data_IF_571237331872
#
_entry.id   IF_571237331872
#
_cell.length_a   1.000
_cell.length_b   1.000
_cell.length_c   1.000
_cell.angle_alpha   90.00
_cell.angle_beta   90.00
_cell.angle_gamma   90.00
#
_symmetry.space_group_name_H-M   'P 1'
#
loop_
_entity.id
_entity.type
_entity.pdbx_description
1 polymer ?
#
# COMPACT_ATOMS: atom_id res chain seq x y z
N UNK A 1 0.36 5.27 31.45
CA UNK A 1 0.49 4.88 30.29
C UNK A 1 -0.12 3.48 29.55
N UNK A 2 0.64 2.08 30.28
CA UNK A 2 0.50 0.82 30.23
C UNK A 2 -0.71 0.43 30.56
N UNK A 3 -1.75 1.40 30.96
CA UNK A 3 -2.87 0.69 31.46
C UNK A 3 -4.10 1.59 30.08
N UNK A 4 -3.48 2.87 29.42
CA UNK A 4 -3.97 3.33 28.77
C UNK A 4 -3.96 2.71 27.23
N UNK A 5 -2.39 2.12 27.11
CA UNK A 5 -2.19 1.29 26.22
C UNK A 5 -3.21 0.20 25.69
N UNK A 6 -3.32 -0.42 26.95
CA UNK A 6 -4.26 -2.06 27.03
C UNK A 6 -5.52 -1.55 26.56
N UNK A 7 -6.38 -0.90 27.32
CA UNK A 7 -7.51 -0.39 27.14
C UNK A 7 -7.75 -0.08 25.56
N UNK A 8 -6.61 0.65 24.99
CA UNK A 8 -6.91 0.78 23.60
C UNK A 8 -6.61 -0.21 22.61
N UNK A 9 -5.52 -1.22 23.08
CA UNK A 9 -5.39 -2.33 21.89
C UNK A 9 -6.55 -3.16 22.32
N UNK A 10 -8.09 -3.04 23.52
CA UNK A 10 -8.86 -3.91 23.84
C UNK A 10 -9.85 -3.14 22.97
N UNK A 11 -10.29 -1.72 23.05
CA UNK A 11 -11.41 -0.80 21.99
C UNK A 11 -10.89 -1.28 20.75
N UNK A 12 -9.47 -1.35 20.02
CA UNK A 12 -9.67 -1.48 18.44
C UNK A 12 -10.20 -2.85 18.50
N UNK A 13 -9.84 -4.07 18.97
CA UNK A 13 -9.92 -5.46 18.95
C UNK A 13 -11.30 -5.73 19.15
N UNK A 14 -11.84 -5.30 19.67
CA UNK A 14 -13.75 -4.89 19.98
C UNK A 14 -14.09 -4.43 18.55
N UNK A 15 -13.50 -3.25 18.38
CA UNK A 15 -14.01 -2.49 17.03
C UNK A 15 -13.73 -3.00 15.67
N UNK A 16 -12.86 -4.05 15.68
CA UNK A 16 -12.55 -4.98 14.46
C UNK A 16 -13.57 -6.19 14.56
N UNK A 17 -13.84 -7.06 15.31
CA UNK A 17 -15.00 -7.65 15.58
C UNK A 17 -16.43 -6.73 15.29
N UNK A 18 -16.76 -6.12 15.48
CA UNK A 18 -17.69 -5.07 15.26
C UNK A 18 -18.24 -5.73 14.01
N UNK A 19 -17.02 -4.82 13.57
CA UNK A 19 -16.95 -4.33 12.10
C UNK A 19 -17.27 -5.58 11.30
N UNK A 20 -16.33 -6.33 11.62
CA UNK A 20 -15.94 -7.82 10.54
C UNK A 20 -17.29 -8.35 10.56
N UNK A 21 -18.23 -8.72 12.06
CA UNK A 21 -19.56 -9.41 12.32
C UNK A 21 -20.59 -8.87 11.40
N UNK A 22 -20.63 -6.86 11.34
CA UNK A 22 -21.68 -6.06 10.70
C UNK A 22 -20.92 -6.56 8.99
N UNK A 23 -20.50 -6.02 8.43
CA UNK A 23 -19.65 -6.35 7.31
C UNK A 23 -20.33 -7.56 6.85
N UNK A 24 -19.76 -8.74 7.32
CA UNK A 24 -20.04 -10.13 6.98
C UNK A 24 -21.12 -10.19 6.92
N UNK A 25 -22.39 -10.18 7.99
CA UNK A 25 -23.47 -10.51 7.68
C UNK A 25 -24.53 -9.55 7.06
N UNK A 26 -23.81 -8.20 6.91
CA UNK A 26 -24.41 -7.79 5.77
C UNK A 26 -24.35 -8.28 4.12
N UNK A 27 -23.43 -8.54 3.87
CA UNK A 27 -22.98 -9.12 2.72
C UNK A 27 -23.30 -10.81 2.59
N UNK A 28 -23.74 -11.42 3.83
CA UNK A 28 -23.73 -12.22 3.48
C UNK A 28 -25.49 -12.31 3.44
N UNK A 29 -26.47 -11.85 3.87
CA UNK A 29 -27.70 -11.50 3.73
C UNK A 29 -27.82 -10.82 1.77
N UNK A 30 -26.93 -9.82 1.63
CA UNK A 30 -27.10 -9.87 0.09
C UNK A 30 -26.98 -10.96 -0.78
N UNK A 31 -25.82 -11.54 -0.43
CA UNK A 31 -25.39 -12.95 -0.97
C UNK A 31 -26.67 -13.84 -1.23
N UNK A 32 -27.24 -14.15 -0.13
CA UNK A 32 -28.39 -15.15 0.09
C UNK A 32 -29.51 -14.73 -0.35
N UNK A 33 -29.69 -13.24 -1.04
CA UNK A 33 -30.90 -12.41 -1.24
C UNK A 33 -31.59 -13.55 -2.55
N UNK A 34 -32.59 -14.24 -2.43
CA UNK A 34 -32.87 -14.37 -3.77
C UNK A 34 -32.17 -15.36 -4.57
N UNK A 35 -31.96 -15.27 -5.90
CA UNK A 35 -30.94 -16.41 -6.68
C UNK A 35 -29.76 -15.62 -6.42
N UNK A 36 -28.93 -14.46 -5.67
CA UNK A 36 -27.59 -14.16 -6.04
C UNK A 36 -26.84 -15.04 -6.02
N UNK A 37 -26.70 -16.07 -5.30
CA UNK A 37 -25.57 -16.94 -4.80
C UNK A 37 -25.59 -17.51 -6.29
N UNK A 38 -26.69 -18.10 -7.38
CA UNK A 38 -26.41 -18.93 -8.41
C UNK A 38 -26.38 -17.88 -9.31
N UNK A 39 -26.20 -16.53 -9.59
CA UNK A 39 -26.39 -15.62 -10.50
C UNK A 39 -24.73 -15.45 -10.60
N UNK A 40 -24.19 -15.50 -9.40
CA UNK A 40 -22.60 -15.42 -9.26
C UNK A 40 -21.85 -16.33 -9.35
N UNK A 41 -22.24 -17.20 -8.93
CA UNK A 41 -21.52 -18.83 -8.97
C UNK A 41 -21.67 -19.28 -10.89
N UNK A 42 -22.87 -19.05 -11.49
CA UNK A 42 -23.06 -19.94 -12.74
C UNK A 42 -23.93 -19.05 -13.83
N UNK A 43 -23.67 -17.58 -13.85
CA UNK A 43 -23.97 -16.64 -15.05
C UNK A 43 -23.16 -15.36 -14.96
N UNK A 44 -22.51 -15.05 -14.23
CA UNK A 44 -21.47 -14.30 -14.01
C UNK A 44 -20.01 -13.94 -13.62
N UNK A 45 -19.19 -14.85 -14.59
CA UNK A 45 -17.80 -14.66 -14.69
C UNK A 45 -17.36 -13.85 -14.08
N UNK A 46 -17.51 -12.39 -14.40
CA UNK A 46 -16.64 -11.52 -13.81
C UNK A 46 -16.40 -11.41 -12.30
N UNK A 47 -17.11 -12.06 -11.36
CA UNK A 47 -16.47 -12.30 -10.28
C UNK A 47 -16.02 -13.97 -9.72
N UNK A 48 -14.99 -13.80 -10.07
CA UNK A 48 -14.78 -15.51 -9.46
C UNK A 48 -14.30 -15.57 -7.95
N UNK A 49 -13.98 -16.64 -7.62
CA UNK A 49 -14.15 -16.54 -5.95
C UNK A 49 -14.64 -16.15 -5.09
N UNK A 50 -16.68 -15.85 -4.93
CA UNK A 50 -16.97 -15.35 -4.21
C UNK A 50 -17.19 -15.73 -2.60
N UNK A 51 -16.89 -17.25 -2.47
CA UNK A 51 -16.75 -17.82 -1.66
C UNK A 51 -15.24 -17.11 -0.90
N UNK A 52 -14.06 -16.89 -1.28
CA UNK A 52 -12.81 -16.39 -1.04
C UNK A 52 -13.05 -14.73 -0.58
N UNK A 53 -14.19 -13.68 -1.77
CA UNK A 53 -14.05 -12.21 -1.29
C UNK A 53 -15.36 -12.54 -0.26
N UNK A 54 -16.15 -13.05 0.05
CA UNK A 54 -17.11 -13.25 1.30
C UNK A 54 -16.18 -13.58 3.12
N UNK A 55 -15.27 -14.26 2.61
CA UNK A 55 -14.64 -14.68 3.98
C UNK A 55 -12.96 -14.49 4.06
N UNK A 56 -11.97 -14.50 3.39
CA UNK A 56 -10.73 -13.99 3.39
C UNK A 56 -10.40 -12.29 3.12
N UNK A 57 -10.88 -12.44 2.05
CA UNK A 57 -10.89 -10.76 1.56
C UNK A 57 -12.24 -9.76 2.33
N UNK A 58 -12.47 -10.21 3.34
CA UNK A 58 -13.52 -9.00 4.11
C UNK A 58 -12.57 -9.40 4.99
N UNK A 59 -12.06 -10.43 5.68
CA UNK A 59 -11.33 -10.17 6.81
C UNK A 59 -10.23 -9.37 6.81
N UNK A 60 -9.14 -9.70 6.00
CA UNK A 60 -7.89 -8.68 5.35
C UNK A 60 -8.21 -7.26 5.28
N UNK A 61 -9.49 -7.01 4.72
CA UNK A 61 -10.33 -5.67 4.69
C UNK A 61 -10.62 -4.79 5.98
N UNK A 62 -11.19 -5.72 7.00
CA UNK A 62 -11.45 -5.44 8.36
C UNK A 62 -10.07 -5.04 8.81
N UNK A 63 -9.16 -6.08 8.68
CA UNK A 63 -7.88 -5.67 9.30
C UNK A 63 -7.08 -4.82 8.72
N UNK A 64 -7.35 -4.52 8.12
CA UNK A 64 -6.53 -3.17 7.08
C UNK A 64 -7.19 -1.74 7.44
N UNK A 65 -8.31 -1.49 7.62
CA UNK A 65 -9.03 -0.49 8.37
C UNK A 65 -8.72 -0.44 9.83
N UNK A 66 -8.40 -1.39 10.52
CA UNK A 66 -8.19 -1.53 11.94
C UNK A 66 -7.05 -0.79 12.01
N UNK A 67 -6.06 -1.59 12.05
CA UNK A 67 -4.45 -0.82 11.35
C UNK A 67 -3.89 0.21 11.10
N UNK A 68 -5.02 0.66 10.16
CA UNK A 68 -4.44 2.19 9.78
C UNK A 68 -5.23 2.97 11.14
N UNK A 69 -6.78 2.69 11.53
CA UNK A 69 -6.83 3.55 12.24
C UNK A 69 -6.11 3.53 13.66
N UNK A 70 -5.35 2.37 13.85
CA UNK A 70 -4.03 1.87 15.21
C UNK A 70 -3.08 2.88 15.21
N UNK A 71 -2.52 2.86 13.61
CA UNK A 71 -1.58 3.07 13.08
C UNK A 71 -1.30 4.99 13.17
N UNK A 72 -2.95 5.58 13.12
CA UNK A 72 -2.94 7.17 12.98
C UNK A 72 -3.67 7.38 14.39
N UNK A 73 -4.18 6.69 15.60
CA UNK A 73 -4.65 7.18 16.45
C UNK A 73 -3.55 6.67 17.71
N UNK A 74 -2.52 5.87 18.10
CA UNK A 74 -1.40 5.65 18.62
C UNK A 74 -0.41 7.23 18.58
N UNK A 75 0.07 7.38 17.56
CA UNK A 75 0.83 8.58 17.82
C UNK A 75 -0.21 9.78 18.25
N UNK A 76 -1.07 10.38 17.62
CA UNK A 76 -2.79 11.20 18.26
C UNK A 76 -2.16 11.02 19.57
N UNK A 77 -2.87 10.04 20.04
CA UNK A 77 -2.92 9.97 21.47
C UNK A 77 -1.74 10.14 22.21
N UNK A 78 -0.22 9.41 22.02
CA UNK A 78 0.82 9.81 22.48
C UNK A 78 1.52 11.53 22.35
N UNK A 79 0.97 11.87 21.46
CA UNK A 79 1.37 13.40 21.18
C UNK A 79 0.50 14.13 22.28
N UNK A 80 -1.02 14.00 22.44
CA UNK A 80 -1.61 14.51 23.33
C UNK A 80 -1.47 14.38 25.04
N UNK A 81 -1.07 13.07 25.00
CA UNK A 81 -0.61 13.09 26.54
C UNK A 81 0.91 13.58 27.15
N UNK A 82 1.95 13.42 25.53
CA UNK A 82 3.02 14.34 26.00
C UNK A 82 2.69 15.72 26.31
N UNK A 83 2.24 16.63 25.19
CA UNK A 83 1.58 17.84 25.12
C UNK A 83 1.41 18.13 26.52
N UNK A 84 0.57 17.80 27.10
CA UNK A 84 -0.29 17.60 27.96
C UNK A 84 0.87 17.40 29.59
N UNK A 85 1.55 16.40 29.24
CA UNK A 85 2.54 16.04 30.54
C UNK A 85 3.37 17.59 30.17
N UNK A 86 3.64 17.83 29.74
CA UNK A 86 4.84 18.80 29.51
C UNK A 86 4.54 20.22 29.36
N UNK A 87 3.17 21.08 29.21
CA UNK A 87 2.58 21.85 29.45
C UNK A 87 2.51 21.86 31.31
N UNK A 88 2.04 20.81 32.07
CA UNK A 88 2.14 20.83 33.75
C UNK A 88 3.79 20.38 33.89
N UNK A 89 5.43 20.07 33.03
CA UNK A 89 6.15 20.43 33.84
C UNK A 89 7.48 21.29 33.43
N UNK A 90 6.96 22.30 32.31
CA UNK A 90 7.75 23.10 32.15
C UNK A 90 7.17 24.58 31.14
N UNK A 91 6.38 24.70 31.20
CA UNK A 91 5.41 25.90 30.39
C UNK A 91 5.28 25.42 29.19
N UNK A 92 4.42 26.36 28.69
CA UNK A 92 4.09 26.09 27.39
C UNK A 92 4.68 26.44 25.71
N UNK A 93 6.20 26.77 26.05
CA UNK A 93 7.25 27.00 25.48
C UNK A 93 7.85 25.40 24.71
N UNK A 94 7.84 24.78 25.44
CA UNK A 94 8.94 23.24 25.09
C UNK A 94 7.74 22.43 24.04
N UNK A 95 6.64 22.52 24.03
CA UNK A 95 5.81 21.92 22.95
C UNK A 95 5.24 22.66 21.92
N UNK A 96 5.74 23.61 21.87
CA UNK A 96 4.93 24.48 20.67
C UNK A 96 6.11 24.62 19.72
N UNK A 97 7.68 24.45 20.13
CA UNK A 97 9.07 24.38 19.48
C UNK A 97 8.75 22.81 19.00
N UNK A 98 8.35 21.57 19.80
CA UNK A 98 7.89 20.34 19.15
C UNK A 98 7.27 19.89 18.26
N UNK A 99 6.03 20.33 18.01
CA UNK A 99 5.10 20.75 16.95
C UNK A 99 5.82 20.98 15.82
N UNK A 100 6.46 22.55 15.87
CA UNK A 100 7.13 23.32 14.84
C UNK A 100 7.63 22.33 14.51
N UNK A 101 8.62 21.54 14.96
CA UNK A 101 9.55 20.70 14.55
C UNK A 101 9.06 19.39 13.55
N UNK A 102 8.06 19.04 14.24
CA UNK A 102 7.40 17.65 13.58
C UNK A 102 6.56 18.46 12.22
N UNK A 103 5.88 19.52 12.39
CA UNK A 103 5.50 20.03 11.18
C UNK A 103 6.00 20.15 9.61
N UNK A 104 7.55 21.05 10.46
CA UNK A 104 8.39 21.45 8.98
C UNK A 104 9.04 19.95 9.04
N UNK A 105 9.54 19.27 9.47
CA UNK A 105 10.12 17.81 9.49
C UNK A 105 9.33 16.88 8.60
N UNK A 106 7.92 17.09 8.73
CA UNK A 106 6.70 16.13 8.29
C UNK A 106 6.48 16.66 6.59
N UNK A 107 6.56 18.35 6.51
CA UNK A 107 5.91 18.37 5.39
C UNK A 107 7.47 18.19 4.52
N UNK A 108 8.47 18.57 5.15
CA UNK A 108 9.81 18.43 4.42
C UNK A 108 9.89 16.65 3.51
N UNK A 109 9.77 15.70 5.03
CA UNK A 109 10.04 14.77 4.32
C UNK A 109 8.84 14.41 3.35
N UNK A 110 7.94 14.76 3.07
CA UNK A 110 6.69 14.30 2.21
C UNK A 110 7.07 15.23 1.21
N UNK A 111 7.63 15.97 1.07
CA UNK A 111 8.42 17.00 0.14
C UNK A 111 9.29 15.83 -1.11
N UNK A 112 10.16 15.68 -0.44
CA UNK A 112 11.05 14.68 -0.54
C UNK A 112 10.56 13.17 -1.18
N UNK A 113 9.37 12.71 -0.51
CA UNK A 113 8.93 11.46 -0.75
C UNK A 113 7.90 11.78 -2.12
N UNK A 114 7.30 12.89 -2.49
CA UNK A 114 6.70 13.00 -3.65
C UNK A 114 7.07 12.64 -5.04
N UNK A 115 8.40 12.68 -5.13
CA UNK A 115 9.17 12.16 -6.61
C UNK A 115 9.46 10.99 -6.71
N UNK A 116 9.38 9.93 -5.23
CA UNK A 116 9.12 8.81 -5.63
C UNK A 116 8.33 8.33 -6.10
N UNK A 117 6.87 8.59 -6.19
CA UNK A 117 5.81 7.82 -6.51
C UNK A 117 5.76 7.65 -7.85
N UNK A 118 5.95 9.32 -8.66
CA UNK A 118 6.18 9.32 -9.98
C UNK A 118 7.50 8.40 -10.82
N UNK A 119 7.94 7.89 -9.85
CA UNK A 119 9.47 7.26 -10.23
C UNK A 119 8.53 5.11 -10.30
N UNK A 120 8.20 4.95 -9.31
CA UNK A 120 6.75 4.16 -9.49
C UNK A 120 6.02 3.89 -10.24
N UNK A 121 5.11 5.01 -10.47
CA UNK A 121 4.09 5.02 -11.64
C UNK A 121 5.43 4.56 -13.07
N UNK A 122 6.22 5.23 -13.33
CA UNK A 122 6.97 4.85 -14.63
C UNK A 122 7.90 3.66 -14.76
N UNK A 123 8.19 2.63 -13.42
CA UNK A 123 8.16 1.47 -13.32
C UNK A 123 7.35 0.28 -13.66
N UNK A 124 6.38 0.81 -13.30
CA UNK A 124 5.01 -0.33 -13.32
C UNK A 124 4.25 0.08 -14.58
N UNK A 125 4.79 1.42 -15.62
CA UNK A 125 4.59 1.37 -16.94
C UNK A 125 5.66 0.74 -17.76
N UNK A 126 6.70 0.86 -17.31
CA UNK A 126 8.03 -0.06 -18.38
C UNK A 126 8.31 -1.27 -18.04
N UNK A 127 7.60 -2.07 -16.91
CA UNK A 127 7.00 -3.63 -16.51
C UNK A 127 6.45 -3.87 -17.36
N UNK A 128 4.93 -3.35 -17.06
CA UNK A 128 4.00 -3.70 -17.99
C UNK A 128 3.89 -3.26 -19.33
N UNK A 129 5.34 -2.85 -20.17
CA UNK A 129 5.27 -2.53 -21.68
C UNK A 129 6.70 -4.23 -21.57
N UNK A 130 7.50 -4.51 -20.81
CA UNK A 130 8.62 -5.68 -20.55
C UNK A 130 7.46 -6.69 -21.00
N UNK A 131 6.03 -7.37 -20.04
CA UNK A 131 5.11 -7.93 -19.88
C UNK A 131 4.02 -7.73 -20.69
N UNK A 132 3.87 -6.97 -21.53
CA UNK A 132 3.07 -7.32 -22.22
C UNK A 132 4.07 -7.58 -23.99
N UNK A 133 5.06 -7.58 -24.33
CA UNK A 133 6.03 -7.61 -25.09
C UNK A 133 6.18 -9.14 -25.00
N UNK A 134 6.88 -9.61 -23.89
CA UNK A 134 6.92 -11.37 -23.45
C UNK A 134 5.22 -12.31 -24.08
N UNK A 135 4.13 -11.32 -23.40
CA UNK A 135 2.42 -12.21 -23.81
C UNK A 135 2.95 -12.39 -25.60
N UNK A 136 2.75 -10.76 -26.15
CA UNK A 136 2.82 -11.19 -27.55
C UNK A 136 3.97 -11.84 -28.36
N UNK A 137 5.10 -12.06 -28.12
CA UNK A 137 6.11 -13.34 -28.10
C UNK A 137 5.01 -15.21 -28.26
N UNK A 138 4.39 -15.22 -26.87
CA UNK A 138 3.96 -16.57 -26.44
C UNK A 138 2.81 -16.38 -27.84
N UNK A 139 1.95 -15.52 -27.67
CA UNK A 139 0.65 -15.54 -28.48
C UNK A 139 0.90 -15.69 -30.04
N UNK A 140 2.46 -15.33 -30.46
CA UNK A 140 2.61 -15.11 -31.94
C UNK A 140 3.85 -16.37 -32.12
N UNK A 141 4.12 -17.46 -31.28
CA UNK A 141 4.88 -17.59 -31.37
C UNK A 141 5.15 -18.80 -32.67
N UNK A 142 4.09 -19.28 -32.62
CA UNK A 142 3.89 -20.18 -34.62
C UNK A 142 4.57 -19.34 -35.90
N UNK A 143 4.25 -17.71 -35.25
CA UNK A 143 4.21 -17.28 -36.60
C UNK A 143 5.48 -16.74 -36.45
N UNK A 144 6.09 -16.73 -35.91
CA UNK A 144 7.79 -16.06 -35.46
C UNK A 144 8.74 -17.26 -35.89
N UNK A 145 8.39 -18.42 -35.29
CA UNK A 145 8.82 -20.35 -35.94
C UNK A 145 9.07 -20.24 -37.49
N UNK A 146 7.49 -19.90 -37.73
CA UNK A 146 7.32 -20.07 -39.14
C UNK A 146 8.16 -19.05 -40.06
N UNK A 147 8.55 -17.94 -39.41
CA UNK A 147 9.25 -17.02 -40.02
C UNK A 147 10.35 -17.01 -39.60
N UNK A 148 10.93 -17.84 -38.97
CA UNK A 148 12.45 -17.19 -38.27
C UNK A 148 12.95 -16.27 -37.51
N UNK A 149 11.72 -15.44 -36.99
CA UNK A 149 11.88 -14.34 -36.61
C UNK A 149 12.98 -14.11 -34.98
N UNK A 150 13.39 -15.34 -34.58
CA UNK A 150 14.04 -15.17 -33.14
C UNK A 150 14.80 -14.18 -32.84
N UNK A 151 15.86 -13.73 -33.60
CA UNK A 151 16.79 -12.92 -33.43
C UNK A 151 16.08 -11.26 -33.65
N UNK A 152 14.73 -10.88 -34.42
CA UNK A 152 14.48 -9.65 -34.12
C UNK A 152 13.94 -9.50 -32.49
N UNK A 153 12.90 -10.72 -32.52
CA UNK A 153 12.18 -10.83 -31.24
C UNK A 153 13.46 -10.76 -29.71
N UNK A 154 14.13 -11.12 -30.22
CA UNK A 154 15.12 -11.19 -28.55
C UNK A 154 16.01 -9.55 -28.98
N UNK A 155 16.15 -9.19 -30.18
CA UNK A 155 16.90 -7.75 -29.69
C UNK A 155 15.51 -6.57 -29.52
N UNK A 156 14.50 -6.79 -29.74
CA UNK A 156 13.26 -6.30 -29.05
C UNK A 156 12.94 -6.37 -27.55
N UNK A 157 12.98 -7.84 -27.34
CA UNK A 157 13.00 -7.72 -25.53
C UNK A 157 13.97 -7.40 -24.93
N UNK A 158 15.20 -7.58 -25.59
CA UNK A 158 16.41 -7.06 -24.84
C UNK A 158 16.37 -5.52 -24.84
N UNK A 159 16.46 -4.52 -26.06
CA UNK A 159 15.84 -3.30 -26.02
C UNK A 159 14.75 -2.40 -24.69
N UNK A 160 13.94 -3.02 -24.25
CA UNK A 160 12.56 -3.05 -23.80
C UNK A 160 12.88 -3.55 -22.67
N UNK A 161 13.94 -4.65 -21.85
CA UNK A 161 14.16 -4.71 -20.46
C UNK A 161 15.73 -3.99 -20.30
N UNK A 162 16.24 -3.52 -21.76
CA UNK A 162 17.46 -2.61 -20.95
C UNK A 162 16.78 -1.15 -20.44
N UNK A 163 15.99 -0.54 -20.86
CA UNK A 163 14.98 0.26 -20.64
C UNK A 163 14.85 0.36 -18.96
N UNK A 164 13.97 -0.94 -19.33
CA UNK A 164 13.51 -1.28 -17.67
C UNK A 164 14.73 -1.30 -16.41
N UNK A 165 15.99 -1.79 -17.09
CA UNK A 165 16.91 -2.30 -15.97
C UNK A 165 17.25 -1.14 -15.91
N UNK A 166 17.85 0.28 -16.55
CA UNK A 166 18.41 1.58 -16.89
C UNK A 166 17.63 2.44 -15.65
N UNK A 167 15.92 2.51 -15.65
CA UNK A 167 15.20 3.00 -14.90
C UNK A 167 14.96 2.81 -13.40
N UNK A 168 15.70 1.29 -13.29
CA UNK A 168 15.81 0.39 -11.56
C UNK A 168 16.61 0.87 -11.18
N UNK A 169 18.12 0.71 -12.03
CA UNK A 169 19.20 1.69 -11.27
C UNK A 169 19.32 2.81 -10.76
N UNK A 170 18.69 4.04 -11.79
CA UNK A 170 18.25 5.55 -11.23
C UNK A 170 17.49 5.13 -10.27
N UNK A 171 16.35 4.64 -9.77
CA UNK A 171 15.01 4.37 -9.11
C UNK A 171 16.14 3.79 -7.73
N UNK A 172 16.92 2.80 -7.92
CA UNK A 172 17.74 2.41 -6.53
C UNK A 172 18.86 3.93 -5.77
N UNK A 173 19.49 4.20 -6.85
CA UNK A 173 20.56 5.53 -6.92
C UNK A 173 19.87 6.66 -5.46
N UNK A 174 18.31 6.95 -6.75
CA UNK A 174 17.84 8.04 -6.25
C UNK A 174 17.00 7.70 -4.39
N UNK A 175 16.91 6.19 -4.61
CA UNK A 175 16.59 5.60 -3.19
C UNK A 175 17.46 6.03 -2.50
N UNK A 176 18.68 5.38 -2.18
CA UNK A 176 20.12 5.23 -2.03
C UNK A 176 20.34 6.50 -0.98
N UNK A 177 20.61 7.54 -1.83
CA UNK A 177 20.86 8.91 -1.65
C UNK A 177 19.44 9.42 -0.74
N UNK A 178 18.56 9.54 -0.74
CA UNK A 178 17.63 9.93 -0.06
C UNK A 178 17.16 8.63 1.22
N UNK A 179 17.58 7.80 1.15
CA UNK A 179 18.14 7.44 2.70
C UNK A 179 18.80 7.75 3.41
N UNK A 180 20.36 8.09 2.69
CA UNK A 180 21.44 8.68 3.22
C UNK A 180 20.87 10.44 3.59
N UNK A 181 19.84 11.10 3.50
CA UNK A 181 19.18 11.91 3.46
C UNK A 181 18.32 11.97 4.98
N UNK A 182 17.70 10.95 4.78
CA UNK A 182 16.31 10.55 5.39
C UNK A 182 17.25 10.19 7.37
N UNK A 183 18.84 9.49 6.82
CA UNK A 183 19.44 8.74 8.36
C UNK A 183 20.21 9.74 8.52
N UNK A 184 20.69 11.27 8.10
CA UNK A 184 21.17 12.49 8.82
C UNK A 184 20.11 13.42 9.62
N UNK A 185 19.09 13.49 8.64
CA UNK A 185 18.13 14.33 9.36
C UNK A 185 17.50 13.75 10.54
N UNK A 186 17.66 12.47 10.71
CA UNK A 186 16.87 11.54 11.98
C UNK A 186 17.69 11.10 12.85
N UNK A 187 18.92 11.63 12.54
CA UNK A 187 20.16 11.43 13.70
C UNK A 187 21.15 12.96 13.75
N UNK A 188 20.40 13.88 13.07
CA UNK A 188 20.78 15.42 13.68
C UNK A 188 19.79 15.62 14.64
#
# INVERSE_FOLDING_TARGET
>A
ISLVNNVLKYGLNELKLCFRTRLSNYLYNSYLSGFTYYKMSNLDSRISNADQLLTQDVEKFCDSIVDLYSNISKPILDIFIYVTKLTQQIGAQGPGVMILYLLISGTFLTHLRRPLSRLTVTEQKLEGEYRYVNSRLITNSEEIAFYQGNKMEKRNISSVFEKLVTHLRRYIDFRFNMGFIDNIIAKC
#
